data_IF_295458354820
#
_entry.id   IF_295458354820
#
_cell.length_a   1.000
_cell.length_b   1.000
_cell.length_c   1.000
_cell.angle_alpha   90.00
_cell.angle_beta   90.00
_cell.angle_gamma   90.00
#
_symmetry.space_group_name_H-M   'P 1'
#
loop_
_entity.id
_entity.type
_entity.pdbx_description
1 polymer ?
#
# COMPACT_ATOMS: atom_id res chain seq x y z
N UNK A 1 -43.99 -58.91 25.21
CA UNK A 1 -44.76 -57.64 26.00
C UNK A 1 -44.46 -57.15 26.87
N UNK A 2 -44.15 -56.19 26.82
CA UNK A 2 -44.19 -54.39 27.30
C UNK A 2 -42.51 -54.66 28.65
N UNK A 3 -42.37 -53.93 28.53
CA UNK A 3 -42.01 -52.35 28.53
C UNK A 3 -42.27 -51.98 30.11
N UNK A 4 -41.22 -51.22 30.95
CA UNK A 4 -41.27 -50.20 30.76
C UNK A 4 -39.88 -49.59 31.93
N UNK A 5 -39.10 -48.95 32.48
CA UNK A 5 -38.38 -48.37 33.13
C UNK A 5 -37.91 -46.94 32.26
N UNK A 6 -38.30 -45.44 32.85
CA UNK A 6 -38.54 -44.81 32.56
C UNK A 6 -36.84 -44.27 33.57
N UNK A 7 -35.56 -43.66 32.82
CA UNK A 7 -34.78 -42.84 32.84
C UNK A 7 -34.87 -41.45 32.85
N UNK A 8 -34.32 -40.74 33.73
CA UNK A 8 -34.27 -39.10 33.71
C UNK A 8 -33.34 -38.84 32.29
N UNK A 9 -33.47 -38.15 31.41
CA UNK A 9 -32.29 -37.19 30.99
C UNK A 9 -32.57 -35.79 31.37
N UNK A 10 -31.56 -35.73 31.93
CA UNK A 10 -31.32 -33.93 32.06
C UNK A 10 -30.63 -33.37 30.47
N UNK A 11 -31.69 -32.63 29.89
CA UNK A 11 -31.19 -31.28 28.76
C UNK A 11 -30.04 -30.47 29.49
N UNK A 12 -28.81 -30.56 29.22
CA UNK A 12 -27.84 -29.11 29.25
C UNK A 12 -27.91 -28.66 27.88
N UNK A 13 -28.93 -27.28 28.09
CA UNK A 13 -28.56 -26.85 26.50
C UNK A 13 -27.53 -26.01 27.16
N UNK A 14 -26.01 -26.07 25.98
CA UNK A 14 -24.87 -25.06 26.04
C UNK A 14 -25.26 -24.28 24.52
N UNK A 15 -25.60 -22.99 24.97
CA UNK A 15 -25.79 -21.89 24.20
C UNK A 15 -24.74 -21.62 23.41
N UNK A 16 -24.05 -21.76 22.77
CA UNK A 16 -22.36 -21.17 22.48
C UNK A 16 -22.81 -20.38 20.99
N UNK A 17 -22.83 -18.64 21.65
CA UNK A 17 -22.87 -18.09 20.58
C UNK A 17 -21.20 -17.85 20.43
N UNK A 18 -21.68 -17.96 18.92
CA UNK A 18 -20.21 -17.89 17.48
C UNK A 18 -20.06 -16.34 18.22
N UNK A 19 -19.52 -15.98 18.33
CA UNK A 19 -18.68 -14.97 18.21
C UNK A 19 -17.78 -14.76 17.27
N UNK A 20 -18.61 -14.66 15.55
CA UNK A 20 -17.28 -14.43 14.51
C UNK A 20 -16.68 -12.53 14.80
N UNK A 21 -15.23 -13.02 15.38
CA UNK A 21 -14.58 -12.30 15.10
C UNK A 21 -14.02 -12.10 13.61
N UNK A 22 -14.44 -10.71 13.06
CA UNK A 22 -14.28 -10.44 11.83
C UNK A 22 -12.73 -9.70 11.69
N UNK A 23 -11.59 -10.65 11.88
CA UNK A 23 -10.02 -10.41 11.44
C UNK A 23 -10.36 -9.67 9.97
N UNK A 24 -10.35 -8.02 9.84
CA UNK A 24 -10.05 -7.85 8.67
C UNK A 24 -8.97 -8.16 8.42
N UNK A 25 -8.97 -8.62 7.04
CA UNK A 25 -7.45 -8.86 6.20
C UNK A 25 -6.97 -7.94 5.95
N UNK A 26 -5.97 -7.03 6.59
CA UNK A 26 -4.88 -6.50 6.09
C UNK A 26 -4.46 -6.62 4.83
N UNK A 27 -4.47 -5.51 3.72
CA UNK A 27 -4.45 -5.65 2.06
C UNK A 27 -3.03 -6.27 1.79
N UNK A 28 -2.58 -7.61 2.16
CA UNK A 28 -1.20 -8.16 1.89
C UNK A 28 -1.52 -8.57 0.36
N UNK A 29 -0.96 -7.94 -0.65
CA UNK A 29 -0.63 -7.93 -1.87
C UNK A 29 -0.38 -9.23 -2.22
N UNK A 30 -0.97 -10.04 -2.81
CA UNK A 30 -0.93 -11.37 -2.75
C UNK A 30 0.80 -11.78 -3.00
N UNK A 31 1.91 -12.23 -2.72
CA UNK A 31 3.03 -12.66 -2.79
C UNK A 31 3.14 -13.38 -4.47
N UNK A 32 2.29 -13.89 -4.47
CA UNK A 32 2.19 -14.37 -6.28
C UNK A 32 0.94 -14.11 -6.96
N UNK A 33 0.69 -14.47 -8.18
CA UNK A 33 -0.47 -14.22 -8.78
C UNK A 33 -0.71 -16.38 -9.17
N UNK A 34 -2.01 -16.27 -10.31
CA UNK A 34 -2.36 -17.32 -10.89
C UNK A 34 -2.98 -17.26 -11.97
N UNK A 35 -2.34 -17.58 -12.69
CA UNK A 35 -3.42 -17.14 -14.56
C UNK A 35 -2.92 -18.76 -15.52
N UNK A 36 -3.95 -18.72 -16.23
CA UNK A 36 -3.54 -19.64 -17.51
C UNK A 36 -2.93 -18.77 -18.62
N UNK A 37 -1.33 -18.82 -18.74
CA UNK A 37 -0.47 -17.82 -19.42
C UNK A 37 -1.11 -18.43 -21.04
N UNK A 38 -0.67 -19.34 -21.44
CA UNK A 38 -0.52 -20.12 -22.66
C UNK A 38 -2.17 -20.51 -23.40
N UNK A 39 -3.10 -20.54 -22.21
CA UNK A 39 -4.58 -21.07 -22.86
C UNK A 39 -4.90 -22.93 -22.69
N UNK A 40 -3.38 -23.39 -21.76
CA UNK A 40 -4.18 -24.59 -21.80
C UNK A 40 -5.00 -25.12 -20.42
N UNK A 41 -5.69 -24.70 -19.89
CA UNK A 41 -6.32 -24.47 -18.96
C UNK A 41 -5.47 -24.86 -17.58
N UNK A 42 -4.01 -24.77 -17.27
CA UNK A 42 -3.91 -25.23 -16.27
C UNK A 42 -3.03 -24.17 -16.29
N UNK A 43 -3.22 -23.35 -15.02
CA UNK A 43 -2.79 -21.82 -14.53
C UNK A 43 -1.61 -21.68 -13.92
N UNK A 44 -0.37 -21.29 -14.27
CA UNK A 44 1.00 -20.94 -14.38
C UNK A 44 1.01 -19.82 -12.75
N UNK A 45 1.98 -19.96 -11.96
CA UNK A 45 1.92 -19.24 -10.55
C UNK A 45 3.29 -18.07 -11.05
N UNK A 46 2.60 -16.90 -11.65
CA UNK A 46 3.49 -15.87 -11.03
C UNK A 46 4.14 -15.71 -9.77
N UNK A 47 5.36 -15.51 -9.54
CA UNK A 47 5.61 -15.14 -8.48
C UNK A 47 7.00 -13.37 -8.25
N UNK A 48 7.40 -12.91 -7.34
CA UNK A 48 8.54 -12.21 -7.33
C UNK A 48 9.23 -12.50 -6.17
N UNK A 49 10.47 -12.56 -6.26
CA UNK A 49 11.62 -12.71 -5.41
C UNK A 49 12.24 -11.67 -5.04
N UNK A 50 12.53 -11.27 -3.95
CA UNK A 50 14.07 -10.20 -3.47
C UNK A 50 14.98 -11.13 -3.65
N UNK A 51 15.48 -10.23 -5.08
CA UNK A 51 17.46 -10.62 -5.11
C UNK A 51 18.01 -10.13 -5.02
N UNK A 52 18.01 -8.64 -4.33
CA UNK A 52 19.07 -7.64 -4.10
C UNK A 52 18.20 -6.21 -3.51
N UNK A 53 18.72 -5.55 -2.73
CA UNK A 53 18.43 -4.52 -1.85
C UNK A 53 19.66 -2.95 -1.87
N UNK A 54 19.52 -1.93 -2.38
CA UNK A 54 20.56 -1.22 -2.52
C UNK A 54 19.83 0.05 -1.04
N UNK A 55 20.89 0.50 -0.23
CA UNK A 55 20.88 1.95 0.26
C UNK A 55 19.90 2.79 -0.23
N UNK A 56 20.24 3.40 -1.48
CA UNK A 56 19.95 4.45 -2.35
C UNK A 56 18.65 3.88 -2.61
N UNK A 57 18.23 2.84 -3.46
CA UNK A 57 17.11 3.09 -4.01
C UNK A 57 15.67 2.08 -3.19
N UNK A 58 16.33 1.06 -3.02
CA UNK A 58 15.58 -0.09 -1.91
C UNK A 58 15.25 -1.49 -2.31
N UNK A 59 14.29 -2.50 -2.47
CA UNK A 59 14.41 -3.48 -2.42
C UNK A 59 14.05 -3.60 -4.39
N UNK A 60 15.04 -4.92 -4.44
CA UNK A 60 14.73 -5.42 -6.15
C UNK A 60 13.77 -6.87 -5.86
N UNK A 61 13.25 -6.87 -7.17
CA UNK A 61 12.73 -8.66 -7.39
C UNK A 61 12.70 -8.58 -8.77
N UNK A 62 13.17 -10.66 -8.55
CA UNK A 62 12.67 -10.81 -9.95
C UNK A 62 11.42 -11.42 -10.18
N UNK A 63 10.72 -11.37 -11.39
CA UNK A 63 9.10 -12.32 -11.15
C UNK A 63 9.77 -13.54 -12.26
N UNK A 64 9.40 -14.55 -11.47
CA UNK A 64 9.23 -15.85 -12.21
C UNK A 64 7.90 -16.46 -11.92
N UNK A 65 8.12 -17.76 -13.51
CA UNK A 65 7.10 -17.66 -13.80
C UNK A 65 6.89 -19.26 -13.86
N UNK A 66 6.17 -19.96 -12.99
CA UNK A 66 6.33 -21.70 -12.52
C UNK A 66 4.91 -22.40 -13.42
N UNK A 67 5.19 -23.39 -13.80
CA UNK A 67 3.72 -24.01 -14.49
C UNK A 67 3.43 -24.71 -13.06
N UNK A 68 1.61 -25.49 -13.30
CA UNK A 68 1.11 -25.91 -11.96
C UNK A 68 1.83 -26.94 -11.46
N UNK A 69 3.08 -27.76 -11.57
CA UNK A 69 4.00 -28.55 -11.02
C UNK A 69 4.91 -28.12 -9.99
N UNK A 70 5.41 -26.83 -10.40
CA UNK A 70 6.28 -26.01 -9.63
C UNK A 70 7.57 -25.86 -10.86
N UNK A 71 7.53 -26.36 -11.59
CA UNK A 71 8.62 -26.38 -13.15
C UNK A 71 9.14 -25.20 -13.13
N UNK A 72 9.94 -24.54 -13.62
CA UNK A 72 10.52 -22.94 -13.72
C UNK A 72 10.06 -23.15 -15.32
N UNK A 73 9.45 -22.15 -15.38
CA UNK A 73 9.31 -22.05 -16.71
C UNK A 73 10.26 -20.61 -17.70
N UNK A 74 10.04 -19.22 -16.80
CA UNK A 74 10.71 -18.31 -17.11
C UNK A 74 11.27 -17.96 -15.93
N UNK A 75 12.09 -16.30 -15.91
CA UNK A 75 12.93 -15.55 -15.24
C UNK A 75 12.70 -14.20 -15.79
N UNK A 76 12.51 -13.41 -15.10
CA UNK A 76 13.12 -11.74 -15.57
C UNK A 76 14.60 -11.74 -14.80
N UNK A 77 14.83 -10.32 -15.57
CA UNK A 77 16.23 -10.33 -15.12
C UNK A 77 16.54 -9.91 -13.64
N UNK A 78 18.29 -10.28 -13.69
CA UNK A 78 18.32 -9.43 -12.22
C UNK A 78 18.96 -8.37 -12.53
N UNK A 79 18.25 -7.09 -12.82
CA UNK A 79 19.14 -5.96 -13.27
C UNK A 79 18.55 -4.76 -12.28
N UNK A 80 19.02 -3.93 -11.83
CA UNK A 80 19.15 -2.71 -10.92
C UNK A 80 18.68 -1.27 -11.39
N UNK A 81 18.73 -1.52 -12.81
CA UNK A 81 18.13 -0.72 -13.91
C UNK A 81 17.02 0.00 -13.71
N UNK A 82 16.29 0.98 -13.03
CA UNK A 82 14.89 1.37 -12.52
C UNK A 82 14.20 1.64 -13.73
N UNK A 83 14.84 1.99 -15.16
CA UNK A 83 14.35 2.66 -15.95
C UNK A 83 13.64 1.08 -17.35
N UNK A 84 14.64 -0.17 -16.73
CA UNK A 84 14.24 -0.92 -17.36
C UNK A 84 13.11 -1.54 -17.20
N UNK A 85 12.29 -1.59 -17.94
CA UNK A 85 10.49 -2.48 -18.01
C UNK A 85 10.31 -3.34 -17.16
N UNK A 86 11.37 -4.54 -17.37
CA UNK A 86 11.29 -5.32 -16.56
C UNK A 86 11.90 -5.34 -15.11
N UNK A 87 12.12 -4.28 -14.92
CA UNK A 87 12.77 -4.26 -13.08
C UNK A 87 11.18 -3.88 -11.94
N UNK A 88 11.46 -4.44 -11.30
CA UNK A 88 10.44 -4.25 -9.91
C UNK A 88 10.91 -4.03 -8.76
N UNK A 89 10.28 -3.38 -7.94
CA UNK A 89 10.72 -3.17 -6.89
C UNK A 89 9.93 -1.98 -5.97
N UNK A 90 10.42 -1.92 -4.56
CA UNK A 90 9.73 -1.07 -3.65
C UNK A 90 11.09 -0.04 -3.38
N UNK A 91 10.91 0.89 -4.24
CA UNK A 91 11.83 2.12 -4.04
C UNK A 91 11.32 3.05 -3.09
N UNK A 92 12.48 3.77 -2.69
CA UNK A 92 11.90 5.37 -1.98
C UNK A 92 11.19 6.43 -2.69
N UNK A 93 10.97 6.30 -4.52
CA UNK A 93 10.28 6.84 -4.86
C UNK A 93 9.05 5.75 -5.93
N UNK A 94 8.54 4.93 -5.40
CA UNK A 94 7.60 4.03 -5.35
C UNK A 94 7.91 2.71 -5.47
N UNK A 95 6.18 2.22 -5.74
CA UNK A 95 6.18 0.56 -6.13
C UNK A 95 5.98 0.80 -7.49
N UNK A 96 6.50 -0.73 -7.71
CA UNK A 96 6.39 -1.29 -8.60
C UNK A 96 5.88 -2.78 -9.27
N UNK A 97 5.37 -3.25 -8.46
CA UNK A 97 5.47 -4.84 -8.47
C UNK A 97 3.88 -5.27 -9.12
N UNK A 98 4.00 -6.20 -9.58
CA UNK A 98 2.30 -6.64 -10.09
C UNK A 98 1.03 -6.24 -9.47
N UNK A 99 0.57 -5.52 -10.12
CA UNK A 99 -1.32 -5.47 -9.75
C UNK A 99 -2.11 -6.36 -10.33
N UNK A 100 -2.21 -6.65 -11.77
CA UNK A 100 -3.10 -7.58 -12.60
C UNK A 100 -2.05 -8.30 -13.33
N UNK A 101 -2.97 -9.64 -13.79
CA UNK A 101 -2.31 -11.01 -14.46
C UNK A 101 -3.29 -11.04 -15.28
N UNK A 102 -4.06 -10.80 -16.30
CA UNK A 102 -5.07 -10.89 -17.16
C UNK A 102 -5.01 -10.51 -18.77
N UNK A 103 -5.75 -11.37 -19.30
CA UNK A 103 -6.00 -10.25 -20.98
C UNK A 103 -6.65 -8.95 -20.48
N UNK A 104 -5.94 -8.26 -20.90
CA UNK A 104 -6.75 -6.54 -20.78
C UNK A 104 -6.98 -5.61 -21.68
N UNK A 105 -6.86 -6.62 -22.88
CA UNK A 105 -6.99 -5.93 -24.36
C UNK A 105 -7.89 -6.84 -24.89
N UNK A 106 -8.54 -8.04 -24.83
CA UNK A 106 -9.19 -8.64 -25.13
C UNK A 106 -8.40 -9.64 -26.71
N UNK A 107 -7.09 -9.93 -26.63
CA UNK A 107 -6.71 -10.73 -27.37
C UNK A 107 -6.16 -11.68 -27.67
N UNK A 108 -6.62 -12.55 -26.32
CA UNK A 108 -6.50 -13.56 -25.78
C UNK A 108 -5.29 -14.14 -24.85
N UNK A 109 -3.59 -12.90 -25.04
CA UNK A 109 -2.86 -12.89 -24.39
C UNK A 109 -2.79 -12.38 -23.03
N UNK A 110 -1.84 -12.66 -21.96
CA UNK A 110 -1.82 -12.18 -20.74
C UNK A 110 -1.14 -11.19 -20.31
N UNK A 111 -1.15 -9.81 -20.10
CA UNK A 111 -0.42 -9.16 -19.49
C UNK A 111 -0.13 -8.95 -18.00
N UNK A 112 0.77 -7.99 -17.43
CA UNK A 112 0.99 -7.78 -16.50
C UNK A 112 0.59 -6.58 -16.47
N UNK A 113 -0.15 -5.86 -15.79
CA UNK A 113 -0.10 -4.24 -15.45
C UNK A 113 0.74 -4.11 -14.35
N UNK A 114 1.67 -3.45 -14.14
CA UNK A 114 2.41 -3.09 -13.12
C UNK A 114 2.55 -0.95 -13.35
N UNK A 115 2.57 -0.74 -12.26
CA UNK A 115 2.86 0.80 -11.79
C UNK A 115 4.59 0.68 -12.24
N UNK A 116 4.15 2.25 -12.74
CA UNK A 116 5.75 2.72 -12.74
C UNK A 116 6.10 3.24 -11.37
N UNK A 117 7.29 3.23 -11.13
CA UNK A 117 7.49 3.62 -9.43
C UNK A 117 6.92 5.29 -9.37
N UNK A 118 6.91 5.73 -8.50
CA UNK A 118 6.00 7.33 -8.48
C UNK A 118 6.03 7.57 -6.84
N UNK A 119 6.41 9.25 -6.63
CA UNK A 119 6.64 9.67 -5.76
C UNK A 119 5.99 10.82 -5.34
N UNK A 120 4.95 11.16 -6.02
CA UNK A 120 3.57 11.74 -6.74
C UNK A 120 2.56 12.31 -5.92
N UNK A 121 2.18 12.69 -6.08
CA UNK A 121 -0.29 12.53 -6.11
C UNK A 121 -0.37 12.57 -7.74
N UNK A 122 0.52 12.49 -8.76
CA UNK A 122 0.12 12.34 -10.31
C UNK A 122 -0.49 11.27 -10.76
N UNK A 123 -1.06 11.19 -12.02
CA UNK A 123 -1.69 10.24 -12.40
C UNK A 123 -0.55 8.90 -12.50
N UNK A 124 -1.32 7.43 -12.32
CA UNK A 124 -0.27 6.47 -12.24
C UNK A 124 0.21 6.21 -13.60
N UNK A 125 1.27 5.90 -14.28
CA UNK A 125 1.95 5.33 -14.90
C UNK A 125 1.79 3.97 -14.77
N UNK A 126 1.20 3.38 -15.86
CA UNK A 126 1.49 1.64 -15.78
C UNK A 126 2.30 1.32 -17.07
N UNK A 127 3.55 0.22 -16.92
CA UNK A 127 4.05 -0.63 -17.71
C UNK A 127 3.48 -2.10 -17.72
N UNK A 128 2.89 -1.91 -19.39
CA UNK A 128 2.41 -3.25 -19.43
C UNK A 128 3.21 -4.45 -20.21
N UNK A 129 3.02 -5.74 -20.03
CA UNK A 129 4.92 -6.20 -20.07
C UNK A 129 3.01 -7.85 -20.31
N UNK A 130 3.55 -8.35 -21.69
CA UNK A 130 2.68 -9.39 -22.27
C UNK A 130 3.41 -10.61 -22.52
N UNK A 131 3.07 -11.47 -21.91
CA UNK A 131 3.44 -13.42 -22.04
C UNK A 131 3.21 -13.47 -23.39
N UNK A 132 4.65 -13.68 -24.21
CA UNK A 132 4.87 -14.06 -25.50
C UNK A 132 5.78 -14.84 -25.74
N UNK A 133 5.53 -15.74 -26.29
CA UNK A 133 6.71 -17.00 -26.51
C UNK A 133 7.50 -17.21 -25.58
N UNK A 134 6.75 -17.96 -24.28
CA UNK A 134 7.64 -18.63 -23.42
C UNK A 134 8.16 -17.24 -22.45
N UNK A 135 8.12 -16.07 -22.48
CA UNK A 135 8.59 -15.01 -21.32
C UNK A 135 7.64 -13.80 -21.40
N UNK A 136 7.75 -12.74 -20.57
CA UNK A 136 7.77 -11.60 -20.40
C UNK A 136 7.97 -10.36 -21.70
N UNK A 137 7.27 -9.58 -22.22
CA UNK A 137 8.20 -8.97 -23.07
C UNK A 137 7.19 -7.45 -22.96
N UNK A 138 7.72 -5.88 -23.02
CA UNK A 138 7.17 -5.09 -22.26
C UNK A 138 6.47 -4.77 -24.13
N UNK A 139 5.58 -4.24 -23.76
CA UNK A 139 4.44 -3.89 -25.01
C UNK A 139 3.65 -2.24 -24.84
N UNK A 140 3.86 -1.65 -24.02
CA UNK A 140 3.34 -0.68 -23.25
C UNK A 140 3.07 -0.06 -22.26
N UNK A 141 3.18 1.28 -22.37
CA UNK A 141 3.69 2.30 -21.24
C UNK A 141 2.84 3.50 -21.49
N UNK A 142 1.74 4.29 -20.16
CA UNK A 142 1.05 4.90 -20.14
C UNK A 142 0.29 5.38 -18.83
N UNK A 143 -0.11 6.00 -18.90
CA UNK A 143 -1.12 6.68 -18.02
C UNK A 143 -2.56 6.04 -18.49
N UNK A 144 -3.54 6.12 -17.49
CA UNK A 144 -5.41 5.72 -18.03
C UNK A 144 -5.80 7.24 -17.19
N UNK A 145 -5.79 8.59 -18.03
CA UNK A 145 -6.24 9.31 -17.38
C UNK A 145 -7.44 9.95 -18.16
N UNK A 146 -8.48 10.40 -17.72
CA UNK A 146 -9.73 10.26 -18.04
C UNK A 146 -10.03 11.23 -19.09
N UNK A 147 -9.92 10.70 -20.16
CA UNK A 147 -10.23 11.86 -21.36
C UNK A 147 -11.18 11.57 -22.63
N UNK A 148 -12.33 12.63 -22.71
CA UNK A 148 -12.33 14.34 -22.54
C UNK A 148 -13.32 13.81 -20.74
N UNK A 149 -12.84 14.51 -19.83
CA UNK A 149 -13.11 15.01 -18.48
C UNK A 149 -14.53 14.38 -18.11
N UNK A 150 -15.20 13.78 -16.97
CA UNK A 150 -16.66 13.47 -17.00
C UNK A 150 -17.18 12.03 -18.02
N UNK A 151 -16.41 11.84 -18.57
CA UNK A 151 -16.90 10.72 -19.83
C UNK A 151 -17.15 9.40 -18.87
N UNK A 152 -15.90 9.32 -18.30
CA UNK A 152 -16.14 7.71 -17.55
C UNK A 152 -15.02 6.85 -18.65
N UNK A 153 -13.99 7.56 -19.43
CA UNK A 153 -13.25 6.65 -20.70
C UNK A 153 -12.12 7.21 -20.21
N UNK A 154 -11.46 5.88 -19.63
CA UNK A 154 -9.67 6.10 -19.39
C UNK A 154 -9.22 5.59 -20.72
N UNK A 155 -8.94 6.33 -21.93
CA UNK A 155 -7.86 5.73 -22.64
C UNK A 155 -6.32 5.92 -22.42
N UNK A 156 -5.72 5.12 -23.06
CA UNK A 156 -4.17 4.76 -22.34
C UNK A 156 -3.61 6.38 -23.46
N UNK A 157 -2.90 6.68 -22.02
CA UNK A 157 -2.31 8.14 -22.63
C UNK A 157 -0.47 8.36 -22.25
N UNK A 158 0.06 9.46 -22.88
CA UNK A 158 1.31 10.06 -22.61
C UNK A 158 1.15 11.39 -22.13
N UNK A 159 0.18 11.95 -22.12
CA UNK A 159 0.04 13.06 -21.23
C UNK A 159 1.30 13.34 -20.47
N UNK A 160 1.62 14.90 -20.23
CA UNK A 160 1.80 15.12 -18.95
C UNK A 160 0.99 15.80 -17.94
N UNK A 161 -0.34 15.66 -18.01
CA UNK A 161 -0.82 16.40 -17.38
C UNK A 161 -1.49 15.74 -15.96
N UNK A 162 -1.44 16.94 -14.96
CA UNK A 162 -1.01 16.23 -13.17
C UNK A 162 -2.10 16.20 -12.68
N UNK A 163 -3.26 17.03 -13.51
CA UNK A 163 -4.53 16.94 -12.87
C UNK A 163 -6.15 16.08 -13.28
N UNK A 164 -6.86 15.52 -13.25
CA UNK A 164 -7.94 15.51 -13.42
C UNK A 164 -8.22 13.70 -12.99
N UNK A 165 -9.07 12.92 -13.47
CA UNK A 165 -9.64 11.44 -12.80
C UNK A 165 -9.05 10.37 -13.62
N UNK A 166 -7.99 9.40 -12.96
CA UNK A 166 -7.48 8.65 -13.44
C UNK A 166 -7.68 6.89 -12.30
N UNK A 167 -7.36 6.13 -13.51
CA UNK A 167 -7.11 4.33 -12.87
C UNK A 167 -5.68 4.67 -12.07
N UNK A 168 -5.67 4.70 -10.65
CA UNK A 168 -4.83 4.58 -9.59
C UNK A 168 -4.21 3.17 -9.47
N UNK A 169 -5.20 2.07 -9.37
CA UNK A 169 -4.94 1.03 -8.77
C UNK A 169 -5.67 0.13 -9.98
N UNK A 170 -5.16 -0.66 -9.71
CA UNK A 170 -5.78 -2.85 -10.76
C UNK A 170 -6.50 -3.51 -9.38
N UNK A 171 -7.59 -3.87 -9.10
CA UNK A 171 -8.01 -4.59 -8.42
C UNK A 171 -8.49 -6.02 -8.24
N UNK A 172 -8.56 -6.44 -9.85
CA UNK A 172 -8.91 -7.49 -10.49
C UNK A 172 -9.58 -7.92 -11.13
N UNK A 173 -10.19 -8.85 -11.86
CA UNK A 173 -11.01 -8.83 -12.96
C UNK A 173 -12.16 -9.64 -12.42
N UNK A 174 -13.47 -9.80 -12.67
CA UNK A 174 -14.67 -10.19 -12.19
C UNK A 174 -15.11 -11.06 -13.24
N UNK A 175 -16.05 -12.36 -12.57
CA UNK A 175 -16.15 -13.08 -13.84
C UNK A 175 -16.97 -12.45 -14.77
N UNK A 176 -17.47 -11.34 -14.84
CA UNK A 176 -17.97 -10.89 -16.45
C UNK A 176 -16.94 -10.45 -17.32
N UNK A 177 -15.70 -10.54 -16.84
CA UNK A 177 -14.64 -10.18 -17.64
C UNK A 177 -14.20 -8.39 -17.81
N UNK A 178 -15.41 -7.73 -16.73
CA UNK A 178 -14.86 -6.34 -16.27
C UNK A 178 -13.93 -6.46 -15.24
N UNK A 179 -13.02 -5.06 -15.75
CA UNK A 179 -11.72 -5.28 -14.46
C UNK A 179 -12.32 -3.99 -13.21
N UNK A 180 -11.88 -4.57 -12.05
CA UNK A 180 -12.42 -3.96 -10.84
C UNK A 180 -11.02 -2.76 -10.57
N UNK A 181 -11.08 -1.62 -10.22
CA UNK A 181 -9.94 -0.73 -10.25
C UNK A 181 -10.51 0.55 -9.19
N UNK A 182 -9.39 0.82 -8.90
CA UNK A 182 -9.55 2.27 -7.89
C UNK A 182 -9.21 3.30 -9.25
N UNK A 183 -10.20 4.88 -8.77
CA UNK A 183 -9.81 5.40 -9.43
C UNK A 183 -9.06 6.82 -8.29
N UNK A 184 -8.75 7.34 -8.71
CA UNK A 184 -8.56 8.69 -8.13
C UNK A 184 -8.66 10.21 -9.01
N UNK A 185 -8.94 11.22 -8.05
CA UNK A 185 -9.44 12.59 -8.93
C UNK A 185 -8.65 13.39 -7.81
N UNK A 186 -7.62 14.38 -9.12
CA UNK A 186 -6.94 15.57 -8.21
C UNK A 186 -7.56 16.45 -9.23
N UNK A 187 -8.19 17.62 -8.66
CA UNK A 187 -8.48 18.66 -8.86
C UNK A 187 -7.88 20.22 -8.86
N UNK A 188 -6.27 19.90 -8.43
CA UNK A 188 -5.60 20.90 -8.05
C UNK A 188 -5.63 21.34 -6.48
N UNK A 189 -4.70 21.69 -6.15
CA UNK A 189 -5.20 22.24 -4.30
C UNK A 189 -4.98 20.97 -3.38
N UNK A 190 -6.06 21.20 -2.26
CA UNK A 190 -6.27 19.96 -1.15
C UNK A 190 -7.87 19.18 -2.22
N UNK A 191 -7.95 19.21 -2.82
CA UNK A 191 -9.51 18.39 -3.28
C UNK A 191 -9.17 17.34 -4.31
N UNK A 192 -8.74 16.03 -3.35
CA UNK A 192 -8.74 14.74 -3.81
C UNK A 192 -9.86 14.36 -3.57
N UNK A 193 -10.29 13.31 -4.25
CA UNK A 193 -10.97 12.30 -4.67
C UNK A 193 -10.94 10.94 -5.02
N UNK A 194 -11.54 9.69 -4.30
CA UNK A 194 -11.42 8.26 -4.44
C UNK A 194 -12.98 7.56 -4.59
N UNK A 195 -12.46 6.81 -5.52
CA UNK A 195 -13.68 5.32 -5.90
C UNK A 195 -13.65 4.26 -6.07
N UNK A 196 -14.26 3.63 -6.33
CA UNK A 196 -14.16 1.92 -7.59
C UNK A 196 -14.48 1.93 -8.31
N UNK A 197 -14.80 1.48 -9.15
CA UNK A 197 -15.18 1.40 -10.48
C UNK A 197 -15.07 -0.04 -11.37
N UNK A 198 -16.01 -0.32 -12.09
CA UNK A 198 -15.70 -1.99 -12.65
C UNK A 198 -15.82 -0.91 -14.14
N UNK A 199 -14.61 -1.09 -14.91
CA UNK A 199 -14.28 -1.01 -16.08
C UNK A 199 -14.57 -2.10 -16.86
N UNK A 200 -15.33 -1.54 -18.02
CA UNK A 200 -14.96 -2.05 -19.65
C UNK A 200 -13.95 -1.99 -20.16
N UNK A 201 -13.33 -3.46 -20.61
CA UNK A 201 -12.14 -3.36 -21.87
C UNK A 201 -12.98 -2.41 -23.09
N UNK A 202 -11.89 -1.50 -23.53
CA UNK A 202 -11.85 -0.72 -25.06
C UNK A 202 -11.13 -0.94 -25.68
N UNK A 203 -11.28 -1.04 -27.73
CA UNK A 203 -9.56 -1.06 -27.92
C UNK A 203 -8.42 0.39 -27.37
N UNK A 204 -8.93 1.02 -26.62
CA UNK A 204 -7.56 2.01 -26.78
C UNK A 204 -8.15 2.40 -24.97
N UNK A 205 -8.32 1.85 -24.21
CA UNK A 205 -8.57 1.75 -22.98
C UNK A 205 -9.39 1.10 -22.24
N UNK A 206 -10.07 2.23 -21.32
CA UNK A 206 -11.13 1.15 -20.45
C UNK A 206 -12.44 2.31 -20.20
N UNK A 207 -13.67 1.80 -20.10
CA UNK A 207 -14.62 2.28 -19.73
C UNK A 207 -15.63 1.97 -18.50
N UNK A 208 -16.06 3.03 -18.01
CA UNK A 208 -16.67 2.65 -16.08
C UNK A 208 -17.82 2.20 -17.10
N UNK A 209 -18.45 1.02 -16.51
CA UNK A 209 -19.34 0.24 -16.71
C UNK A 209 -20.28 0.87 -15.48
N UNK A 210 -19.70 0.81 -14.39
CA UNK A 210 -20.70 1.24 -12.70
C UNK A 210 -19.18 1.74 -11.97
N UNK A 211 -20.26 2.45 -10.48
CA UNK A 211 -18.98 2.77 -9.67
C UNK A 211 -19.56 1.30 -8.47
N UNK A 212 -18.65 0.84 -8.27
CA UNK A 212 -19.04 -0.08 -7.28
C UNK A 212 -18.79 0.72 -5.63
N UNK A 213 -17.96 2.30 -5.88
CA UNK A 213 -18.27 3.32 -4.73
C UNK A 213 -17.76 4.26 -5.37
N UNK A 214 -18.72 5.30 -5.40
CA UNK A 214 -18.72 6.64 -6.09
C UNK A 214 -17.13 7.46 -5.20
N UNK A 215 -17.20 8.30 -6.98
CA UNK A 215 -15.43 9.13 -6.02
C UNK A 215 -16.24 10.34 -5.40
N UNK A 216 -16.15 9.98 -3.79
CA UNK A 216 -15.80 10.85 -2.51
C UNK A 216 -14.62 11.68 -2.22
N UNK A 217 -14.85 12.58 -1.93
CA UNK A 217 -13.35 13.46 -1.55
C UNK A 217 -12.84 12.39 0.11
N UNK A 218 -11.86 11.88 0.17
CA UNK A 218 -10.72 11.18 0.91
C UNK A 218 -11.58 11.67 2.14
N UNK A 219 -11.89 13.16 2.55
CA UNK A 219 -12.52 13.52 3.95
C UNK A 219 -13.73 12.94 4.58
N UNK A 220 -14.36 12.20 3.63
CA UNK A 220 -16.12 11.64 3.71
C UNK A 220 -16.14 10.39 2.88
N UNK A 221 -14.94 9.36 2.89
CA UNK A 221 -14.91 8.20 3.08
C UNK A 221 -14.09 7.76 4.50
N UNK A 222 -15.49 6.36 4.70
CA UNK A 222 -15.46 6.10 5.97
C UNK A 222 -13.72 5.18 6.04
N UNK A 223 -13.06 5.73 7.38
CA UNK A 223 -11.47 5.58 6.88
C UNK A 223 -11.50 3.39 7.08
N UNK A 224 -10.85 2.92 6.89
CA UNK A 224 -10.59 1.76 7.16
C UNK A 224 -9.99 1.60 8.53
N UNK A 225 -10.89 1.59 9.01
CA UNK A 225 -10.46 1.95 10.58
C UNK A 225 -8.82 2.01 11.33
N UNK A 226 -8.44 3.11 10.71
CA UNK A 226 -6.92 3.26 11.38
C UNK A 226 -7.56 4.97 11.64
N UNK A 227 -6.70 4.99 13.05
CA UNK A 227 -6.87 5.99 14.53
C UNK A 227 -6.45 7.70 13.68
N UNK A 228 -7.45 8.46 13.62
CA UNK A 228 -7.80 9.98 13.75
C UNK A 228 -6.86 10.24 12.33
N UNK A 229 -7.51 10.37 11.36
CA UNK A 229 -7.08 11.36 9.94
C UNK A 229 -7.05 12.96 10.84
N UNK A 230 -6.05 13.60 9.93
CA UNK A 230 -5.78 15.61 10.60
C UNK A 230 -6.57 15.46 9.30
N UNK A 231 -7.38 17.06 9.94
CA UNK A 231 -7.78 17.89 9.07
C UNK A 231 -6.72 19.37 8.62
N UNK A 232 -7.37 19.96 7.25
CA UNK A 232 -6.40 20.72 7.35
C UNK A 232 -6.20 22.23 7.63
N UNK A 233 -5.19 22.11 7.89
CA UNK A 233 -4.57 22.58 9.38
C UNK A 233 -4.46 22.30 10.32
N UNK A 234 -4.80 20.76 10.23
CA UNK A 234 -4.97 19.62 11.52
C UNK A 234 -3.72 19.49 12.41
N UNK A 235 -3.90 19.51 13.76
CA UNK A 235 -2.84 18.98 14.90
C UNK A 235 -3.14 17.76 14.33
N UNK A 236 -1.63 17.00 14.59
CA UNK A 236 -1.72 15.70 14.56
C UNK A 236 -1.39 15.14 15.81
N UNK A 237 -1.82 14.01 16.67
CA UNK A 237 -1.43 13.30 17.22
C UNK A 237 -1.30 11.96 17.48
N UNK A 238 0.04 11.81 17.64
CA UNK A 238 0.42 10.50 18.16
C UNK A 238 1.23 10.09 19.26
N UNK A 239 0.96 9.00 19.67
CA UNK A 239 1.89 8.06 20.91
C UNK A 239 3.07 7.34 20.36
N UNK A 240 3.80 7.56 20.94
CA UNK A 240 5.35 6.78 20.50
C UNK A 240 5.95 6.17 21.96
N UNK A 241 6.04 4.82 21.59
CA UNK A 241 7.47 4.66 22.61
C UNK A 241 8.68 4.58 21.82
N UNK A 242 9.77 5.15 22.37
CA UNK A 242 10.59 5.30 22.16
C UNK A 242 11.70 4.28 22.56
N UNK A 243 11.69 2.95 21.63
CA UNK A 243 12.60 1.80 22.40
C UNK A 243 13.97 2.31 21.61
N UNK A 244 14.78 0.88 21.98
CA UNK A 244 16.02 0.85 21.83
C UNK A 244 16.74 1.01 20.78
N UNK A 245 15.73 0.45 19.53
CA UNK A 245 15.77 0.01 18.35
C UNK A 245 15.48 2.06 17.53
N UNK A 246 15.22 3.12 18.18
CA UNK A 246 14.93 4.02 17.82
C UNK A 246 16.15 4.86 17.90
N UNK A 247 16.86 4.42 19.01
CA UNK A 247 17.98 5.47 19.65
C UNK A 247 18.97 5.35 18.33
N UNK A 248 19.28 4.16 17.39
CA UNK A 248 20.53 3.89 16.59
C UNK A 248 19.34 3.88 14.89
N UNK A 249 20.43 4.58 13.42
CA UNK A 249 20.42 4.56 12.58
C UNK A 249 20.45 3.26 11.78
N UNK A 250 20.11 3.28 10.62
CA UNK A 250 20.44 1.75 9.94
C UNK A 250 21.91 1.25 10.22
N UNK A 251 22.83 1.96 10.33
CA UNK A 251 24.54 1.95 10.44
C UNK A 251 24.51 1.38 11.69
N UNK A 252 23.63 1.62 12.90
CA UNK A 252 23.75 1.43 14.29
C UNK A 252 24.66 2.14 14.76
N UNK A 253 24.72 3.85 14.32
CA UNK A 253 25.21 4.95 14.89
C UNK A 253 24.15 5.18 15.89
N UNK A 254 24.73 5.92 16.94
CA UNK A 254 23.54 6.11 17.77
C UNK A 254 23.17 7.85 17.88
N UNK A 255 21.81 7.90 17.81
CA UNK A 255 20.86 9.25 17.13
C UNK A 255 21.39 10.52 18.48
N UNK A 256 21.46 11.70 18.52
CA UNK A 256 21.38 12.60 19.16
C UNK A 256 20.64 13.99 19.13
N UNK A 257 20.13 13.53 17.85
CA UNK A 257 18.73 14.53 18.03
C UNK A 257 17.22 14.49 18.05
N UNK A 258 16.47 14.25 18.57
CA UNK A 258 14.85 14.06 18.95
C UNK A 258 14.26 13.57 17.59
N UNK A 259 14.40 14.76 16.77
CA UNK A 259 13.88 14.49 15.37
C UNK A 259 14.29 13.21 14.75
N UNK A 260 15.57 12.87 14.94
CA UNK A 260 16.19 11.37 14.21
C UNK A 260 15.46 10.82 15.16
N UNK A 261 15.38 10.58 16.18
CA UNK A 261 14.74 9.23 17.31
C UNK A 261 13.68 8.99 16.78
N UNK A 262 12.91 10.26 16.52
CA UNK A 262 10.95 10.43 16.57
C UNK A 262 11.23 9.74 15.01
N UNK A 263 12.05 10.27 13.77
CA UNK A 263 11.85 9.97 12.61
C UNK A 263 12.21 8.05 12.57
N UNK A 264 13.21 7.64 13.49
CA UNK A 264 13.76 6.44 13.43
C UNK A 264 12.38 5.31 13.90
N UNK A 265 11.69 6.14 14.96
CA UNK A 265 10.47 5.31 15.56
C UNK A 265 9.50 4.94 14.65
N UNK A 266 9.18 6.41 13.85
CA UNK A 266 8.37 6.13 12.80
C UNK A 266 8.41 5.50 11.28
N UNK A 267 10.06 5.36 11.20
CA UNK A 267 10.27 4.32 10.13
C UNK A 267 10.28 3.03 10.71
N UNK A 268 10.36 2.55 12.27
CA UNK A 268 10.33 1.07 12.53
C UNK A 268 8.56 0.87 12.83
N UNK A 269 7.71 1.87 13.18
CA UNK A 269 6.61 1.41 13.34
C UNK A 269 6.02 0.87 11.76
N UNK A 270 6.27 1.82 10.84
CA UNK A 270 5.51 1.32 9.11
C UNK A 270 6.35 0.48 8.68
N UNK A 271 7.33 -0.18 9.28
CA UNK A 271 7.85 -1.71 8.38
C UNK A 271 7.60 -3.09 9.84
N UNK A 272 7.12 -2.55 10.58
CA UNK A 272 6.31 -3.34 11.32
C UNK A 272 7.31 -3.98 13.06
N UNK A 273 8.13 -3.16 12.71
CA UNK A 273 8.93 -3.14 14.11
C UNK A 273 9.13 -2.34 15.10
N UNK A 274 7.39 -1.70 15.15
CA UNK A 274 7.41 -0.68 16.32
C UNK A 274 7.24 -1.00 17.92
N UNK A 275 6.72 -0.58 18.28
CA UNK A 275 6.93 -0.87 19.61
C UNK A 275 5.63 -0.86 20.07
N UNK A 276 5.45 -2.09 21.17
CA UNK A 276 3.61 -1.86 21.75
C UNK A 276 2.47 -1.14 21.69
N UNK A 277 3.31 0.37 22.09
CA UNK A 277 2.48 1.33 22.62
C UNK A 277 2.73 2.32 21.40
N UNK A 278 2.91 2.08 20.40
CA UNK A 278 3.05 2.80 19.40
C UNK A 278 1.45 2.88 18.26
N UNK A 279 0.93 3.96 18.72
CA UNK A 279 -0.01 4.57 17.97
C UNK A 279 0.08 4.53 16.28
N UNK A 280 -0.79 4.42 15.79
CA UNK A 280 -0.80 4.95 13.61
C UNK A 280 -0.43 6.53 13.57
N UNK A 281 0.32 7.22 12.88
CA UNK A 281 0.30 8.18 12.78
C UNK A 281 -0.35 8.41 10.77
N UNK A 282 -0.88 9.14 10.70
CA UNK A 282 -0.89 9.63 9.52
C UNK A 282 -0.25 10.38 8.60
N UNK A 283 0.10 11.04 9.19
CA UNK A 283 1.28 12.63 8.72
C UNK A 283 2.53 11.81 8.22
N UNK A 284 3.05 10.72 9.17
CA UNK A 284 4.59 10.21 8.95
C UNK A 284 4.20 8.53 8.02
N UNK A 285 3.34 7.99 7.58
CA UNK A 285 2.58 6.73 7.40
C UNK A 285 3.73 6.89 6.07
N UNK A 286 4.84 7.53 5.27
CA UNK A 286 4.81 7.53 4.13
C UNK A 286 6.29 7.81 4.71
N UNK A 287 7.45 7.35 3.48
CA UNK A 287 8.65 7.86 4.03
C UNK A 287 9.20 9.04 3.29
N UNK A 288 8.59 9.52 2.69
CA UNK A 288 8.81 10.75 2.26
C UNK A 288 8.43 12.07 3.37
N UNK A 289 7.10 11.92 4.06
CA UNK A 289 6.60 12.47 4.71
C UNK A 289 8.03 12.39 6.12
N UNK A 290 7.87 11.31 6.60
CA UNK A 290 9.37 11.00 7.60
C UNK A 290 10.60 11.68 7.37
N UNK A 291 11.43 11.62 5.78
CA UNK A 291 12.02 12.36 6.08
C UNK A 291 12.34 13.60 6.04
N UNK A 292 10.58 14.48 5.58
CA UNK A 292 10.78 15.86 6.28
C UNK A 292 11.15 16.36 7.66
N UNK A 293 10.70 15.40 8.37
CA UNK A 293 10.61 15.72 9.70
C UNK A 293 12.45 16.54 10.45
N UNK A 294 12.74 16.17 9.51
CA UNK A 294 14.30 17.21 10.22
C UNK A 294 14.02 18.43 9.64
N UNK A 295 12.85 18.93 8.82
CA UNK A 295 12.41 20.25 8.90
C UNK A 295 11.61 21.24 9.63
N UNK A 296 11.29 20.04 10.96
CA UNK A 296 10.46 20.18 11.65
C UNK A 296 10.98 20.34 13.54
N UNK A 297 10.59 21.39 13.61
CA UNK A 297 11.34 21.81 15.43
C UNK A 297 10.26 21.02 16.50
N UNK A 298 11.36 19.96 17.04
CA UNK A 298 10.55 19.40 18.31
C UNK A 298 10.92 20.72 19.56
N UNK A 299 9.50 20.57 20.36
CA UNK A 299 9.52 21.55 21.35
C UNK A 299 9.03 21.01 22.09
N UNK A 300 9.60 20.70 23.52
CA UNK A 300 8.70 20.17 25.01
C UNK A 300 7.65 20.69 25.34
N UNK A 301 6.38 20.50 25.66
CA UNK A 301 5.14 20.46 26.01
C UNK A 301 5.53 21.04 27.82
N UNK A 302 5.68 19.84 28.53
CA UNK A 302 5.60 20.44 30.12
C UNK A 302 6.38 20.12 30.79
N UNK A 303 7.81 20.37 30.38
CA UNK A 303 9.13 20.11 31.06
C UNK A 303 10.46 21.33 30.47
N UNK A 304 11.56 21.70 31.15
CA UNK A 304 12.35 22.35 31.03
C UNK A 304 13.47 21.12 29.25
N UNK A 305 13.81 22.45 28.47
CA UNK A 305 14.27 21.41 27.38
C UNK A 305 15.59 20.46 27.17
N UNK A 306 16.63 21.10 28.50
CA UNK A 306 17.79 20.34 28.86
C UNK A 306 17.29 18.73 29.37
N UNK A 307 15.65 18.79 30.70
CA UNK A 307 15.54 17.57 30.72
C UNK A 307 14.75 16.92 30.27
N UNK A 308 14.13 17.36 29.32
CA UNK A 308 13.52 16.58 28.11
C UNK A 308 14.21 15.95 27.27
N UNK A 309 15.21 16.68 26.49
CA UNK A 309 16.21 16.04 25.80
C UNK A 309 17.21 15.14 26.65
N UNK A 310 17.44 14.82 27.57
CA UNK A 310 18.04 13.92 27.98
C UNK A 310 17.10 12.82 28.76
N UNK A 311 15.63 12.46 29.17
CA UNK A 311 14.62 11.96 28.71
C UNK A 311 14.37 11.34 27.45
N UNK A 312 14.40 12.04 26.37
CA UNK A 312 14.64 11.30 25.17
C UNK A 312 15.42 10.73 24.48
N UNK A 313 16.74 11.41 24.40
CA UNK A 313 18.06 11.18 23.85
C UNK A 313 18.74 9.56 24.46
N UNK A 314 18.40 9.92 25.88
CA UNK A 314 19.42 8.44 26.63
C UNK A 314 18.42 8.02 27.29
N UNK A 315 16.75 7.99 27.45
CA UNK A 315 15.71 6.99 28.16
C UNK A 315 14.79 6.51 27.06
N UNK A 316 14.05 5.48 27.57
CA UNK A 316 12.58 5.51 26.62
C UNK A 316 11.66 5.43 26.91
N UNK A 317 11.05 6.77 26.83
CA UNK A 317 9.88 7.18 27.12
C UNK A 317 8.50 6.99 25.96
N UNK A 318 7.61 6.69 27.12
CA UNK A 318 6.30 7.24 26.23
C UNK A 318 6.00 8.56 26.02
N UNK A 319 5.81 8.63 24.56
CA UNK A 319 5.49 10.07 24.23
C UNK A 319 4.24 10.33 23.11
N UNK A 320 3.69 11.56 23.80
CA UNK A 320 2.96 12.01 22.80
C UNK A 320 3.09 13.13 22.43
N UNK A 321 3.13 12.90 20.62
CA UNK A 321 3.79 14.05 19.60
C UNK A 321 2.33 15.09 18.83
N UNK A 322 2.29 16.03 19.27
CA UNK A 322 1.75 16.92 18.58
C UNK A 322 2.20 17.40 17.33
N UNK A 323 2.06 17.28 16.37
CA UNK A 323 2.22 17.62 14.57
C UNK A 323 1.55 18.82 14.49
N UNK A 324 2.21 19.81 14.56
CA UNK A 324 1.47 21.88 13.97
C UNK A 324 2.39 22.40 13.43
N UNK A 325 1.73 23.02 12.47
CA UNK A 325 2.83 23.44 11.21
C UNK A 325 3.90 22.96 10.91
N UNK A 326 5.21 23.71 11.61
CA UNK A 326 6.54 23.13 11.38
C UNK A 326 6.99 22.90 13.05
N UNK A 327 6.28 22.53 13.87
CA UNK A 327 6.50 22.39 15.51
C UNK A 327 6.30 20.45 15.08
N UNK A 328 6.90 20.15 16.60
CA UNK A 328 6.53 18.93 16.82
C UNK A 328 6.39 19.11 18.61
N UNK A 329 5.22 18.68 18.71
CA UNK A 329 5.31 19.43 20.55
C UNK A 329 5.17 17.96 20.79
N UNK A 330 6.33 17.80 22.07
CA UNK A 330 6.44 16.72 22.43
C UNK A 330 6.20 16.36 23.63
N UNK A 331 5.16 15.66 23.79
CA UNK A 331 4.83 15.52 25.68
C UNK A 331 5.85 14.46 25.92
N UNK A 332 6.15 13.95 26.95
CA UNK A 332 6.53 12.86 27.74
C UNK A 332 5.14 12.30 28.78
N UNK A 333 5.05 10.88 28.59
CA UNK A 333 3.53 10.41 29.25
C UNK A 333 3.96 9.54 30.51
N UNK A 334 5.23 8.88 29.99
CA UNK A 334 5.44 8.00 31.05
C UNK A 334 7.27 7.98 31.03
N UNK A 335 8.21 7.78 31.63
CA UNK A 335 9.57 7.38 31.59
C UNK A 335 9.90 5.91 31.69
#
# INVERSE_FOLDING_TARGET
MTVCRIRYFCLILACLGWLSISVRAEEVRPSDMTVDLDGDGRPERITWVKFTETEDEGEFFQVRVMDAAGGLLWEGPKVTDTENPLVFGNWHFGYSLPELAADIDGDGAIELVTPAPQSDVSPTWYRIIRWQGGRFVPVRMGMLLETPRGTGKFPWSKSDEWQGTWISSFLGVESDGSLRVEVFEYGGGVTTRQGEALVGIEKDGYVVKRWTRPLKALTDMPSPVAGDEPLPGGVVVYRARLGAGDHFNSTGERLAKVSDILRQDRANYANGKGDDEDGPDPRFSTREARDGMDKLTPVPVDMGEAAWREAIVNGQPLVEVEVKDTTLNVKILSR
#
